data_IF_313260673131
#
_entry.id   IF_313260673131
#
_cell.length_a   1.000
_cell.length_b   1.000
_cell.length_c   1.000
_cell.angle_alpha   90.00
_cell.angle_beta   90.00
_cell.angle_gamma   90.00
#
_symmetry.space_group_name_H-M   'P 1'
#
loop_
_entity.id
_entity.type
_entity.pdbx_description
1 polymer ?
#
# COMPACT_ATOMS: atom_id res chain seq x y z
N UNK A 1 21.02 13.08 67.48
CA UNK A 1 20.96 12.35 66.76
C UNK A 1 19.80 13.31 66.28
N UNK A 2 19.80 13.74 65.16
CA UNK A 2 18.57 14.24 64.43
C UNK A 2 18.47 13.57 63.15
N UNK A 3 17.17 12.77 63.01
CA UNK A 3 16.72 12.32 61.67
C UNK A 3 16.99 12.73 60.69
N UNK A 4 17.09 12.55 59.39
CA UNK A 4 17.45 12.84 57.81
C UNK A 4 15.91 12.89 57.30
N UNK A 5 16.07 13.93 56.53
CA UNK A 5 15.01 13.93 55.45
C UNK A 5 15.48 13.45 54.66
N UNK A 6 14.38 12.35 54.27
CA UNK A 6 14.48 11.79 52.71
C UNK A 6 12.81 11.92 51.98
N UNK A 7 12.59 12.71 51.20
CA UNK A 7 11.64 12.78 49.81
C UNK A 7 11.58 12.15 49.18
N UNK A 8 10.39 11.47 48.81
CA UNK A 8 10.05 10.77 48.00
C UNK A 8 9.22 10.90 47.32
N UNK A 9 9.67 11.48 46.50
CA UNK A 9 9.22 11.93 44.85
C UNK A 9 9.58 11.05 44.18
N UNK A 10 8.89 9.93 44.23
CA UNK A 10 8.39 8.75 43.43
C UNK A 10 7.96 9.41 41.61
N UNK A 11 8.95 9.08 40.93
CA UNK A 11 9.34 9.96 39.71
C UNK A 11 8.33 8.38 38.93
N UNK A 12 7.58 9.49 38.58
CA UNK A 12 5.78 8.29 37.51
C UNK A 12 6.81 8.63 36.52
N UNK A 13 7.43 7.49 36.03
CA UNK A 13 8.25 7.42 34.61
C UNK A 13 6.76 6.82 33.93
N UNK A 14 5.67 7.40 33.37
CA UNK A 14 4.77 6.83 32.25
C UNK A 14 5.30 6.94 31.23
N UNK A 15 5.66 5.81 30.89
CA UNK A 15 6.42 5.40 29.73
C UNK A 15 5.28 5.40 28.68
N UNK A 16 5.06 6.18 27.86
CA UNK A 16 3.99 6.08 27.10
C UNK A 16 4.00 5.32 26.02
N UNK A 17 4.12 4.02 25.84
CA UNK A 17 4.06 3.03 24.94
C UNK A 17 3.06 3.39 23.77
N UNK A 18 3.88 4.04 22.89
CA UNK A 18 3.07 4.89 21.36
C UNK A 18 2.94 3.49 20.93
N UNK A 19 2.01 3.66 20.82
CA UNK A 19 1.21 2.10 20.28
C UNK A 19 1.26 2.66 18.24
N UNK A 20 2.51 2.44 18.22
CA UNK A 20 1.79 2.41 16.67
C UNK A 20 1.08 1.44 16.35
N UNK A 21 0.09 1.74 15.35
CA UNK A 21 -1.30 0.84 14.74
C UNK A 21 -0.41 -0.05 13.68
N UNK A 22 -1.51 -1.12 14.19
CA UNK A 22 -0.77 -2.70 13.42
C UNK A 22 -1.24 -2.16 12.00
N UNK A 23 -0.56 -2.55 11.03
CA UNK A 23 -0.99 -2.64 9.46
C UNK A 23 -1.71 -3.26 9.32
N UNK A 24 -2.55 -4.50 9.98
CA UNK A 24 -3.28 -5.72 9.83
C UNK A 24 -4.72 -5.02 9.19
N UNK A 25 -5.38 -4.20 9.63
CA UNK A 25 -6.25 -3.60 9.56
C UNK A 25 -6.20 -2.97 7.95
N UNK A 26 -5.34 -2.46 7.80
CA UNK A 26 -4.88 -1.73 6.35
C UNK A 26 -4.84 -2.67 5.27
N UNK A 27 -3.78 -3.38 5.66
CA UNK A 27 -3.61 -4.97 4.63
C UNK A 27 -4.89 -6.09 4.54
N UNK A 28 -5.88 -5.79 5.67
CA UNK A 28 -7.44 -6.18 4.97
C UNK A 28 -8.23 -5.61 4.39
N UNK A 29 -8.50 -3.92 4.21
CA UNK A 29 -8.88 -3.00 3.75
C UNK A 29 -8.41 -3.31 1.97
N UNK A 30 -7.03 -3.18 2.02
CA UNK A 30 -6.20 -3.50 0.63
C UNK A 30 -6.48 -4.68 0.30
N UNK A 31 -6.48 -5.74 0.93
CA UNK A 31 -6.77 -7.00 0.16
C UNK A 31 -8.15 -7.16 -0.33
N UNK A 32 -9.09 -6.53 0.62
CA UNK A 32 -10.49 -7.05 0.43
C UNK A 32 -10.74 -5.80 -0.85
N UNK A 33 -10.46 -4.45 -1.18
CA UNK A 33 -10.50 -3.47 -2.08
C UNK A 33 -9.52 -4.26 -3.25
N UNK A 34 -8.69 -5.02 -3.41
CA UNK A 34 -7.99 -5.41 -4.72
C UNK A 34 -8.77 -6.42 -5.25
N UNK A 35 -9.78 -7.46 -4.39
CA UNK A 35 -10.26 -8.16 -5.06
C UNK A 35 -11.94 -7.63 -5.38
N UNK A 36 -12.02 -6.94 -5.13
CA UNK A 36 -13.70 -6.23 -5.34
C UNK A 36 -13.77 -4.82 -6.60
N UNK A 37 -12.28 -4.19 -6.52
CA UNK A 37 -12.04 -2.86 -7.41
C UNK A 37 -11.39 -2.99 -8.14
N UNK A 38 -10.11 -3.83 -8.39
CA UNK A 38 -9.06 -3.38 -8.97
C UNK A 38 -9.19 -4.10 -10.23
N UNK A 39 -9.13 -3.47 -11.21
CA UNK A 39 -9.89 -3.42 -12.49
C UNK A 39 -8.68 -4.68 -13.36
N UNK A 40 -7.63 -4.16 -13.07
CA UNK A 40 -6.59 -5.45 -13.46
C UNK A 40 -6.72 -6.32 -12.82
N UNK A 41 -6.92 -6.52 -11.67
CA UNK A 41 -7.23 -8.25 -10.23
C UNK A 41 -8.39 -8.93 -11.02
N UNK A 42 -9.63 -8.29 -11.20
CA UNK A 42 -10.89 -8.86 -11.14
C UNK A 42 -10.69 -8.98 -13.20
N UNK A 43 -10.13 -8.22 -13.85
CA UNK A 43 -10.00 -9.27 -15.22
C UNK A 43 -9.32 -10.55 -15.15
N UNK A 44 -8.29 -10.75 -14.57
CA UNK A 44 -7.68 -12.37 -14.60
C UNK A 44 -6.68 -12.77 -13.82
N UNK A 45 -6.30 -11.69 -12.62
CA UNK A 45 -5.65 -11.60 -11.38
C UNK A 45 -5.62 -13.21 -11.00
N UNK A 46 -5.09 -13.66 -9.61
CA UNK A 46 -4.37 -14.74 -8.82
C UNK A 46 -3.38 -14.67 -8.31
N UNK A 47 -3.23 -15.25 -6.67
CA UNK A 47 -2.34 -15.59 -6.13
C UNK A 47 -2.20 -13.87 -5.16
N UNK A 48 -3.11 -13.04 -5.45
CA UNK A 48 -3.01 -12.28 -3.78
C UNK A 48 -2.54 -12.10 -2.64
N UNK A 49 -1.06 -11.93 -2.08
CA UNK A 49 -0.23 -12.10 -1.34
C UNK A 49 -0.01 -10.42 -0.82
N UNK A 50 0.12 -10.31 0.63
CA UNK A 50 0.91 -9.02 0.89
C UNK A 50 2.52 -9.61 0.92
N UNK A 51 2.96 -8.49 0.21
CA UNK A 51 4.15 -8.42 0.12
C UNK A 51 5.24 -7.74 0.89
N UNK A 52 4.53 -6.17 1.62
CA UNK A 52 5.15 -5.54 2.60
C UNK A 52 3.91 -4.46 2.79
N UNK A 53 3.83 -4.23 3.74
CA UNK A 53 3.27 -2.97 4.68
C UNK A 53 4.56 -1.63 5.12
N UNK A 54 4.23 -0.69 4.85
CA UNK A 54 5.36 0.16 5.24
C UNK A 54 4.49 1.47 5.69
N UNK A 55 4.97 2.22 6.57
CA UNK A 55 4.27 3.11 7.63
C UNK A 55 4.90 4.40 6.93
N UNK A 56 4.26 5.52 6.68
CA UNK A 56 4.21 6.58 6.25
C UNK A 56 4.95 7.72 6.89
N UNK A 57 5.12 8.88 6.64
CA UNK A 57 5.59 9.85 7.65
C UNK A 57 4.64 10.60 8.46
N UNK A 58 3.36 10.07 8.41
CA UNK A 58 2.45 11.00 9.14
C UNK A 58 1.44 9.60 9.72
N UNK A 59 0.70 10.36 11.09
CA UNK A 59 -0.19 9.42 11.96
C UNK A 59 -1.21 8.71 11.16
N UNK A 60 -1.28 7.33 10.90
CA UNK A 60 -2.30 6.56 10.25
C UNK A 60 -2.01 6.32 9.04
N UNK A 61 -0.65 6.77 8.21
CA UNK A 61 -0.55 6.39 7.04
C UNK A 61 0.39 5.61 6.88
N UNK A 62 -0.11 4.65 5.83
CA UNK A 62 0.56 3.25 5.20
C UNK A 62 0.38 2.91 4.15
N UNK A 63 1.46 2.77 3.48
CA UNK A 63 1.63 1.84 2.19
C UNK A 63 1.75 0.59 2.07
N UNK A 64 1.05 -0.06 1.28
CA UNK A 64 0.07 -1.62 1.09
C UNK A 64 0.41 -2.10 -0.10
N UNK A 65 1.78 -2.81 -0.42
CA UNK A 65 1.64 -3.92 -1.22
C UNK A 65 1.63 -5.01 -1.37
N UNK A 66 0.58 -5.60 -2.35
CA UNK A 66 0.43 -6.67 -2.80
C UNK A 66 0.97 -7.53 -3.88
N UNK A 67 1.22 -8.67 -4.26
CA UNK A 67 1.65 -9.09 -5.49
C UNK A 67 0.71 -9.98 -5.67
N UNK A 68 0.42 -10.18 -7.21
CA UNK A 68 -0.50 -11.14 -7.58
C UNK A 68 0.12 -11.40 -8.83
N UNK A 69 -0.56 -12.19 -9.68
CA UNK A 69 -0.29 -12.73 -11.19
C UNK A 69 -2.07 -12.44 -12.28
N UNK A 70 -1.16 -12.29 -12.86
CA UNK A 70 -2.65 -12.21 -14.08
C UNK A 70 -1.93 -13.36 -15.41
N UNK A 71 -2.97 -14.13 -15.88
CA UNK A 71 -3.08 -14.78 -17.27
C UNK A 71 -2.95 -14.04 -18.32
N UNK A 72 -2.71 -12.88 -18.51
CA UNK A 72 -2.67 -12.15 -19.51
C UNK A 72 -1.45 -10.96 -19.99
N UNK A 73 -1.25 -10.18 -20.21
CA UNK A 73 -0.74 -8.90 -20.16
C UNK A 73 -0.96 -7.93 -20.20
N UNK A 74 -1.14 -6.96 -19.41
CA UNK A 74 -1.34 -5.30 -19.63
C UNK A 74 -2.07 -5.11 -18.43
N UNK A 75 -2.84 -3.78 -18.40
CA UNK A 75 -3.29 -2.96 -16.83
C UNK A 75 -4.51 -2.98 -17.32
N UNK A 76 -5.40 -3.20 -16.14
CA UNK A 76 -7.01 -2.68 -16.31
C UNK A 76 -8.17 -3.68 -16.80
N UNK A 77 -9.60 -3.14 -17.60
CA UNK A 77 -10.40 -4.00 -18.19
C UNK A 77 -9.98 -4.34 -19.50
N UNK A 78 -9.75 -5.43 -19.95
CA UNK A 78 -9.12 -5.19 -21.29
C UNK A 78 -9.95 -6.72 -22.07
N UNK A 79 -11.35 -6.31 -22.27
CA UNK A 79 -12.03 -7.42 -22.65
C UNK A 79 -12.51 -7.08 -24.36
N UNK A 80 -11.79 -5.86 -24.55
CA UNK A 80 -11.60 -5.02 -26.17
C UNK A 80 -10.60 -5.78 -26.69
N UNK A 81 -9.43 -6.00 -25.89
CA UNK A 81 -8.44 -6.83 -26.85
C UNK A 81 -7.86 -8.12 -26.99
N UNK A 82 -7.44 -7.92 -27.93
CA UNK A 82 -6.30 -8.90 -28.36
C UNK A 82 -5.69 -9.16 -27.59
N UNK A 83 -5.12 -10.32 -26.26
CA UNK A 83 -3.94 -10.79 -25.36
C UNK A 83 -3.27 -11.41 -25.82
N UNK A 84 -2.12 -11.84 -25.41
CA UNK A 84 -1.20 -12.55 -25.24
C UNK A 84 -1.10 -13.67 -23.58
N UNK A 85 -1.21 -14.61 -24.14
CA UNK A 85 -1.51 -15.58 -22.45
C UNK A 85 -0.37 -15.94 -22.28
N UNK A 86 0.09 -15.16 -21.30
CA UNK A 86 1.23 -15.11 -20.22
C UNK A 86 0.97 -14.87 -18.99
N UNK A 87 1.64 -15.62 -17.99
CA UNK A 87 1.41 -15.22 -16.76
C UNK A 87 2.56 -14.31 -16.41
N UNK A 88 1.84 -12.57 -15.80
CA UNK A 88 2.60 -11.41 -15.74
C UNK A 88 2.16 -11.17 -14.45
N UNK A 89 3.34 -11.57 -13.48
CA UNK A 89 3.47 -10.87 -11.99
C UNK A 89 3.57 -9.37 -12.21
N UNK A 90 2.55 -8.98 -11.24
CA UNK A 90 2.53 -7.67 -10.64
C UNK A 90 2.10 -6.93 -9.16
N UNK A 91 2.51 -5.87 -9.44
CA UNK A 91 2.75 -5.73 -7.53
C UNK A 91 1.80 -4.27 -7.54
N UNK A 92 0.74 -4.32 -6.92
CA UNK A 92 -0.50 -3.22 -6.34
C UNK A 92 0.15 -2.81 -4.96
N UNK A 93 0.42 -1.08 -5.44
CA UNK A 93 0.46 0.09 -3.68
C UNK A 93 -0.67 0.41 -3.84
N UNK A 94 -1.37 0.64 -2.48
CA UNK A 94 -2.39 1.07 -1.95
C UNK A 94 -1.59 1.86 -0.81
N UNK A 95 -2.27 3.47 -0.73
CA UNK A 95 -1.83 4.30 -0.12
C UNK A 95 -2.79 4.62 0.56
N UNK A 96 -2.69 4.54 2.20
CA UNK A 96 -3.65 5.41 3.07
C UNK A 96 -3.22 6.50 3.46
N UNK A 97 -4.28 7.32 3.67
CA UNK A 97 -3.50 8.28 4.10
C UNK A 97 -4.82 8.74 5.60
N UNK A 98 -4.99 8.94 7.18
CA UNK A 98 -5.49 9.43 7.68
C UNK A 98 -7.12 8.01 7.59
N UNK A 99 -6.23 6.81 7.18
CA UNK A 99 -7.92 5.93 6.90
C UNK A 99 -8.17 5.62 5.59
N UNK A 100 -8.07 6.85 4.93
CA UNK A 100 -8.68 6.24 3.61
C UNK A 100 -7.79 6.09 2.91
N UNK A 101 -8.39 5.60 1.40
CA UNK A 101 -7.61 4.96 0.67
C UNK A 101 -7.67 5.85 -0.29
N UNK A 102 -5.96 7.19 -0.86
CA UNK A 102 -5.86 7.43 -1.92
C UNK A 102 -5.53 7.36 -2.82
N UNK A 103 -4.57 6.54 -3.59
CA UNK A 103 -4.06 6.07 -4.13
C UNK A 103 -4.41 3.75 -4.21
N UNK A 104 -4.31 3.76 -5.56
CA UNK A 104 -4.11 2.69 -5.99
C UNK A 104 -3.39 2.06 -7.16
N UNK A 105 -2.06 1.87 -7.23
CA UNK A 105 -1.33 1.49 -8.24
C UNK A 105 -0.60 0.27 -8.63
N UNK A 106 -0.80 -0.11 -9.73
CA UNK A 106 -0.26 -1.08 -10.09
C UNK A 106 1.38 -1.05 -11.28
N UNK A 107 1.89 -1.29 -10.72
CA UNK A 107 3.02 -1.49 -10.83
C UNK A 107 3.90 -0.18 -11.55
N UNK A 108 3.59 0.87 -10.38
CA UNK A 108 3.68 2.27 -10.87
C UNK A 108 3.69 3.01 -12.36
N UNK A 109 2.66 2.29 -12.98
CA UNK A 109 2.33 2.74 -14.33
C UNK A 109 1.05 2.41 -14.44
N UNK A 110 -0.14 2.19 -13.71
CA UNK A 110 -1.67 2.41 -13.74
C UNK A 110 -2.11 2.57 -12.61
N UNK A 111 -3.08 3.48 -12.99
CA UNK A 111 -4.21 3.89 -11.44
C UNK A 111 -4.85 3.39 -11.89
N UNK A 112 -5.68 2.64 -11.40
CA UNK A 112 -7.17 1.43 -10.72
C UNK A 112 -8.02 2.19 -10.33
N UNK A 113 -7.88 3.23 -9.98
CA UNK A 113 -8.77 3.85 -9.24
C UNK A 113 -9.39 5.05 -10.30
N UNK A 114 -8.78 5.91 -11.12
CA UNK A 114 -8.88 6.01 -12.74
C UNK A 114 -8.88 5.61 -13.86
N UNK A 115 -8.43 4.60 -13.68
CA UNK A 115 -8.15 3.21 -14.72
C UNK A 115 -7.74 4.12 -15.96
N UNK A 116 -6.53 4.46 -15.93
CA UNK A 116 -5.43 5.03 -16.61
C UNK A 116 -4.22 5.03 -16.40
N UNK A 117 -3.43 4.82 -17.31
CA UNK A 117 -1.85 4.97 -17.21
C UNK A 117 -1.62 5.96 -16.60
N UNK A 118 -0.38 6.51 -15.58
CA UNK A 118 0.74 7.46 -15.43
C UNK A 118 1.50 7.49 -16.23
N UNK A 119 1.25 8.97 -16.35
CA UNK A 119 2.39 9.78 -17.74
C UNK A 119 3.62 9.76 -17.16
N UNK A 120 4.55 9.00 -17.75
CA UNK A 120 6.10 8.58 -17.63
C UNK A 120 6.82 10.30 -17.51
N UNK A 121 6.98 11.15 -16.22
CA UNK A 121 7.36 12.15 -16.76
C UNK A 121 8.84 12.86 -17.29
N UNK A 122 9.31 11.25 -17.31
CA UNK A 122 10.62 10.75 -18.09
C UNK A 122 10.52 10.54 -19.29
N UNK A 123 11.08 10.91 -20.66
CA UNK A 123 11.62 11.31 -21.15
C UNK A 123 11.73 12.41 -22.38
N UNK A 124 12.28 13.66 -21.40
CA UNK A 124 13.41 14.50 -22.06
C UNK A 124 14.45 14.10 -22.15
N UNK A 125 14.82 12.93 -22.96
CA UNK A 125 16.15 12.42 -23.55
C UNK A 125 16.56 14.08 -24.33
N UNK A 126 17.64 14.58 -24.04
CA UNK A 126 18.05 16.03 -24.56
C UNK A 126 18.52 15.38 -26.37
N UNK A 127 17.54 15.85 -27.25
CA UNK A 127 17.99 15.81 -28.73
C UNK A 127 19.37 16.22 -28.67
N UNK A 128 20.48 15.35 -29.58
CA UNK A 128 21.32 15.13 -29.51
C UNK A 128 22.12 16.91 -29.99
#
# INVERSE_FOLDING_TARGET
MSKIIISLIGLLFLVGAGCTPSPDKYVAEATTWVETSSSTYLYDGSGLKLKEAVPGNCASCWDIYLDFESSAAGFGDRSDQILAQVITPHTIRLRYLQGELIEAITDEVYDEQHARKLESIFLNEPAN
#
